data_IF_807536184854
#
_entry.id   IF_807536184854
#
_cell.length_a   1.000
_cell.length_b   1.000
_cell.length_c   1.000
_cell.angle_alpha   90.00
_cell.angle_beta   90.00
_cell.angle_gamma   90.00
#
_symmetry.space_group_name_H-M   'P 1'
#
loop_
_entity.id
_entity.type
_entity.pdbx_description
1 polymer ?
#
# COMPACT_ATOMS: atom_id res chain seq x y z
N UNK A 1 -8.88 51.58 89.62
CA UNK A 1 -8.50 50.13 88.98
C UNK A 1 -10.08 50.42 87.87
N UNK A 2 -9.95 50.26 86.22
CA UNK A 2 -11.46 50.99 85.98
C UNK A 2 -11.68 49.26 85.37
N UNK A 3 -13.08 49.14 85.64
CA UNK A 3 -13.28 47.73 85.14
C UNK A 3 -13.99 47.60 84.03
N UNK A 4 -13.33 46.85 83.25
CA UNK A 4 -13.90 46.99 81.76
C UNK A 4 -15.16 46.15 81.77
N UNK A 5 -16.75 46.77 81.34
CA UNK A 5 -17.35 45.58 81.26
C UNK A 5 -17.62 45.60 80.06
N UNK A 6 -17.90 44.06 79.58
CA UNK A 6 -18.29 43.74 78.37
C UNK A 6 -19.98 43.90 78.15
N UNK A 7 -19.83 44.81 77.20
CA UNK A 7 -21.44 45.06 76.95
C UNK A 7 -21.61 43.65 75.87
N UNK A 8 -22.97 43.17 76.33
CA UNK A 8 -23.05 41.50 75.48
C UNK A 8 -24.29 42.25 74.89
N UNK A 9 -23.68 42.14 73.34
CA UNK A 9 -24.55 42.38 72.38
C UNK A 9 -25.71 41.65 71.89
N UNK A 10 -27.21 41.85 72.36
CA UNK A 10 -28.27 41.36 71.90
C UNK A 10 -28.14 40.82 70.81
N UNK A 11 -28.96 39.83 70.71
CA UNK A 11 -29.48 38.53 69.29
C UNK A 11 -30.01 39.60 68.47
N UNK A 12 -28.75 39.55 67.23
CA UNK A 12 -29.24 40.14 66.08
C UNK A 12 -29.82 38.70 65.15
N UNK A 13 -30.68 38.68 64.67
CA UNK A 13 -31.06 37.88 63.87
C UNK A 13 -30.01 37.26 62.59
N UNK A 14 -29.83 35.94 63.04
CA UNK A 14 -29.26 34.75 62.24
C UNK A 14 -29.59 35.14 60.37
N UNK A 15 -28.55 35.38 59.49
CA UNK A 15 -28.76 35.56 58.00
C UNK A 15 -29.60 33.99 57.78
N UNK A 16 -30.59 34.21 57.10
CA UNK A 16 -30.93 32.79 56.44
C UNK A 16 -30.03 32.51 55.18
N UNK A 17 -28.89 31.62 55.37
CA UNK A 17 -28.40 31.21 54.30
C UNK A 17 -29.25 30.81 53.28
N UNK A 18 -29.30 31.37 51.90
CA UNK A 18 -30.01 31.48 50.73
C UNK A 18 -29.71 30.26 50.93
N UNK A 19 -30.23 28.61 50.22
CA UNK A 19 -29.74 27.43 49.78
C UNK A 19 -29.86 28.13 48.42
N UNK A 20 -28.69 28.02 48.31
CA UNK A 20 -27.61 28.13 46.48
C UNK A 20 -28.53 26.85 46.01
N UNK A 21 -29.68 27.62 44.60
CA UNK A 21 -30.81 26.82 44.09
C UNK A 21 -29.51 26.43 43.49
N UNK A 22 -29.05 24.73 43.38
CA UNK A 22 -28.26 23.95 42.69
C UNK A 22 -29.01 23.83 40.75
N UNK A 23 -28.40 25.35 40.48
CA UNK A 23 -28.61 25.06 38.46
C UNK A 23 -27.81 23.48 38.37
N UNK A 24 -28.66 22.43 37.97
CA UNK A 24 -28.20 21.75 37.19
C UNK A 24 -27.98 22.36 35.84
N UNK A 25 -26.83 22.31 35.70
CA UNK A 25 -26.04 22.69 34.49
C UNK A 25 -25.88 21.49 33.87
N UNK A 26 -27.02 21.50 33.43
CA UNK A 26 -27.21 19.96 31.89
C UNK A 26 -26.08 20.58 30.34
N UNK A 27 -25.52 21.46 30.30
CA UNK A 27 -24.54 21.76 29.96
C UNK A 27 -23.01 21.86 30.55
N UNK A 28 -22.31 20.33 29.89
CA UNK A 28 -21.11 20.27 30.06
C UNK A 28 -19.92 21.53 29.97
N UNK A 29 -18.89 21.94 30.74
CA UNK A 29 -18.37 22.86 31.01
C UNK A 29 -17.43 22.66 29.99
N UNK A 30 -16.97 24.17 28.74
CA UNK A 30 -16.12 24.46 28.05
C UNK A 30 -14.62 23.22 27.96
N UNK A 31 -14.23 23.37 29.07
CA UNK A 31 -12.81 22.80 29.06
C UNK A 31 -13.29 21.38 28.95
N UNK A 32 -14.27 20.89 29.38
CA UNK A 32 -14.86 19.06 29.35
C UNK A 32 -14.81 18.92 27.88
N UNK A 33 -15.78 19.52 27.12
CA UNK A 33 -15.72 19.43 25.82
C UNK A 33 -14.64 19.60 24.89
N UNK A 34 -14.14 20.76 25.25
CA UNK A 34 -12.45 20.56 24.17
C UNK A 34 -11.12 19.31 24.77
N UNK A 35 -11.58 18.77 26.57
CA UNK A 35 -10.89 18.29 26.49
C UNK A 35 -11.29 16.67 25.64
N UNK A 36 -12.26 16.36 25.48
CA UNK A 36 -13.01 15.19 24.99
C UNK A 36 -13.29 14.97 23.54
N UNK A 37 -12.89 16.31 22.71
CA UNK A 37 -12.61 16.64 21.31
C UNK A 37 -11.43 16.18 20.84
N UNK A 38 -10.42 16.44 22.15
CA UNK A 38 -8.79 16.47 21.74
C UNK A 38 -8.91 15.02 22.01
N UNK A 39 -9.23 14.18 22.76
CA UNK A 39 -9.36 12.62 22.90
C UNK A 39 -9.65 12.10 21.93
N UNK A 40 -10.88 12.83 21.33
CA UNK A 40 -11.15 11.87 20.42
C UNK A 40 -10.57 12.16 19.26
N UNK A 41 -10.02 12.88 18.89
CA UNK A 41 -8.90 13.51 17.96
C UNK A 41 -7.61 12.43 17.72
N UNK A 42 -7.07 12.59 19.40
CA UNK A 42 -6.11 11.69 19.34
C UNK A 42 -6.19 10.28 19.17
N UNK A 43 -7.32 9.69 19.77
CA UNK A 43 -8.46 8.56 19.14
C UNK A 43 -8.37 8.46 17.80
N UNK A 44 -8.78 8.71 17.03
CA UNK A 44 -8.87 8.88 15.42
C UNK A 44 -7.73 8.89 15.20
N UNK A 45 -6.73 9.70 15.20
CA UNK A 45 -5.26 9.70 14.98
C UNK A 45 -4.70 8.16 15.32
N UNK A 46 -4.97 7.65 16.53
CA UNK A 46 -4.33 6.19 16.78
C UNK A 46 -5.02 5.40 16.03
N UNK A 47 -6.19 5.16 15.90
CA UNK A 47 -7.19 4.26 14.95
C UNK A 47 -6.28 4.17 13.36
N UNK A 48 -6.52 5.59 12.92
CA UNK A 48 -5.81 5.35 11.63
C UNK A 48 -4.27 5.26 11.44
N UNK A 49 -3.59 5.58 12.84
CA UNK A 49 -2.10 4.98 12.52
C UNK A 49 -1.73 3.52 13.07
N UNK A 50 -2.81 2.89 13.09
CA UNK A 50 -3.08 1.67 13.84
C UNK A 50 -3.38 0.72 12.16
N UNK A 51 -4.68 1.55 11.33
CA UNK A 51 -4.77 0.62 10.18
C UNK A 51 -3.56 0.74 9.17
N UNK A 52 -2.82 1.96 9.28
CA UNK A 52 -1.74 2.43 7.97
C UNK A 52 -0.31 1.23 8.62
N UNK A 53 -0.23 1.18 10.10
CA UNK A 53 0.87 0.06 10.36
C UNK A 53 0.29 -1.46 9.46
N UNK A 54 -0.79 -2.27 10.02
CA UNK A 54 -1.22 -3.17 9.45
C UNK A 54 -1.04 -3.31 7.64
N UNK A 55 -1.75 -2.38 6.76
CA UNK A 55 -1.80 -2.10 5.68
C UNK A 55 -0.33 -2.51 5.50
N UNK A 56 0.87 -1.68 5.61
CA UNK A 56 2.32 -1.91 5.86
C UNK A 56 2.58 -2.96 6.00
N UNK A 57 2.46 -3.55 6.85
CA UNK A 57 3.01 -4.94 7.04
C UNK A 57 2.01 -5.59 6.26
N UNK A 58 0.67 -5.83 5.65
CA UNK A 58 -0.01 -6.54 4.61
C UNK A 58 0.66 -6.57 3.13
N UNK A 59 1.13 -5.03 3.31
CA UNK A 59 1.81 -5.23 1.55
C UNK A 59 3.27 -5.66 1.99
N UNK A 60 3.99 -5.97 2.73
CA UNK A 60 5.18 -6.50 2.42
C UNK A 60 5.61 -8.20 2.42
N UNK A 61 4.09 -8.65 2.14
CA UNK A 61 4.42 -10.25 1.59
C UNK A 61 4.57 -10.03 0.77
N UNK A 62 3.91 -8.74 -0.07
CA UNK A 62 3.97 -8.65 -1.59
C UNK A 62 5.02 -8.66 -2.59
N UNK A 63 5.74 -9.23 -3.47
CA UNK A 63 7.02 -9.28 -4.25
C UNK A 63 6.80 -7.59 -4.58
N UNK A 64 7.70 -7.63 -4.36
CA UNK A 64 7.95 -5.74 -4.54
C UNK A 64 8.98 -5.85 -6.38
N UNK A 65 8.09 -6.20 -7.28
CA UNK A 65 8.68 -6.12 -8.70
C UNK A 65 8.80 -4.44 -8.85
N UNK A 66 9.57 -3.99 -10.05
CA UNK A 66 9.92 -2.83 -11.09
C UNK A 66 8.49 -3.35 -11.96
N UNK A 67 8.30 -1.84 -12.27
CA UNK A 67 7.06 -1.89 -12.92
C UNK A 67 7.40 -2.44 -14.54
N UNK A 68 6.32 -2.28 -15.77
CA UNK A 68 6.56 -2.71 -16.66
C UNK A 68 7.41 -1.91 -17.56
N UNK A 69 7.12 -0.67 -17.22
CA UNK A 69 7.99 0.19 -18.41
C UNK A 69 9.28 0.09 -17.92
N UNK A 70 9.68 0.26 -16.66
CA UNK A 70 11.07 -0.04 -15.51
C UNK A 70 11.85 -1.60 -16.57
N UNK A 71 11.06 -2.37 -16.85
CA UNK A 71 11.44 -3.86 -16.87
C UNK A 71 11.96 -3.85 -18.50
N UNK A 72 10.90 -3.05 -19.00
CA UNK A 72 11.23 -2.84 -20.44
C UNK A 72 12.24 -1.68 -20.87
N UNK A 73 12.76 -1.09 -20.04
CA UNK A 73 13.88 0.16 -20.39
C UNK A 73 15.28 -0.49 -19.83
N UNK A 74 15.00 -1.61 -18.83
CA UNK A 74 16.09 -2.77 -18.19
C UNK A 74 16.68 -3.59 -19.47
N UNK A 75 15.62 -3.96 -20.13
CA UNK A 75 15.92 -5.30 -20.92
C UNK A 75 15.95 -4.72 -23.09
N UNK A 76 15.38 -3.71 -22.85
CA UNK A 76 14.80 -3.89 -24.56
C UNK A 76 16.69 -2.52 -25.19
N UNK A 77 17.45 -2.11 -24.45
CA UNK A 77 18.80 -1.36 -24.60
C UNK A 77 19.71 -3.14 -25.19
N UNK A 78 19.69 -4.19 -24.28
CA UNK A 78 20.22 -5.10 -24.78
C UNK A 78 19.76 -5.91 -25.66
N UNK A 79 18.64 -6.26 -26.05
CA UNK A 79 18.03 -7.53 -26.56
C UNK A 79 16.31 -6.81 -26.95
N UNK A 80 16.58 -5.94 -28.26
CA UNK A 80 15.83 -4.97 -28.43
C UNK A 80 14.99 -5.87 -29.42
N UNK A 81 15.22 -7.26 -30.01
CA UNK A 81 14.05 -8.36 -30.32
C UNK A 81 13.58 -9.07 -29.38
N UNK A 82 13.48 -8.63 -27.98
CA UNK A 82 12.40 -9.23 -27.41
C UNK A 82 11.22 -8.32 -27.52
N UNK A 83 11.18 -7.20 -28.15
CA UNK A 83 9.98 -6.45 -28.25
C UNK A 83 9.52 -5.66 -29.42
N UNK A 84 8.30 -5.46 -29.43
CA UNK A 84 7.62 -5.07 -30.66
C UNK A 84 7.55 -3.33 -30.10
N UNK A 85 8.50 -2.57 -30.37
CA UNK A 85 7.93 -1.24 -30.21
C UNK A 85 8.45 -1.11 -28.06
N UNK A 86 7.56 -1.10 -27.62
CA UNK A 86 7.43 -0.91 -26.01
C UNK A 86 6.85 -2.13 -25.25
N UNK A 87 6.00 -2.60 -26.32
CA UNK A 87 5.62 -4.10 -26.23
C UNK A 87 6.31 -5.12 -25.94
N UNK A 88 6.67 -5.45 -25.07
CA UNK A 88 7.58 -7.32 -25.04
C UNK A 88 6.60 -7.94 -25.47
N UNK A 89 7.15 -9.06 -26.42
CA UNK A 89 6.75 -10.11 -27.25
C UNK A 89 7.00 -11.62 -26.36
N UNK A 90 5.46 -12.16 -26.84
CA UNK A 90 5.45 -13.69 -25.78
C UNK A 90 7.60 -14.07 -26.10
N UNK A 91 7.74 -14.30 -24.89
CA UNK A 91 9.33 -15.18 -24.26
C UNK A 91 9.64 -16.70 -25.04
N UNK A 92 10.25 -16.76 -25.40
CA UNK A 92 10.84 -18.48 -25.81
C UNK A 92 10.84 -19.33 -24.33
N UNK A 93 10.66 -20.39 -24.85
CA UNK A 93 11.21 -21.21 -23.03
C UNK A 93 12.12 -21.18 -22.76
N UNK A 94 12.78 -21.49 -21.59
CA UNK A 94 14.46 -21.24 -21.41
C UNK A 94 14.88 -20.05 -21.55
N UNK A 95 14.06 -18.73 -21.97
CA UNK A 95 15.09 -17.29 -22.29
C UNK A 95 15.53 -16.92 -20.92
N UNK A 96 15.16 -17.27 -20.15
CA UNK A 96 16.44 -16.74 -18.99
C UNK A 96 17.62 -16.75 -19.00
N UNK A 97 18.00 -18.06 -18.91
CA UNK A 97 19.35 -18.82 -18.94
C UNK A 97 19.94 -18.71 -20.28
N UNK A 98 19.43 -18.34 -21.31
CA UNK A 98 19.76 -17.71 -22.76
C UNK A 98 20.19 -16.23 -22.23
N UNK A 99 19.24 -15.41 -21.52
CA UNK A 99 19.79 -14.34 -20.94
C UNK A 99 21.07 -14.26 -20.42
N UNK A 100 20.67 -14.66 -19.40
CA UNK A 100 22.14 -14.96 -18.11
C UNK A 100 23.24 -15.53 -19.17
N UNK A 101 23.28 -16.15 -19.61
CA UNK A 101 24.42 -16.79 -20.73
C UNK A 101 25.11 -15.32 -21.66
N UNK A 102 24.21 -14.68 -22.66
CA UNK A 102 24.61 -13.64 -22.86
C UNK A 102 25.03 -12.15 -21.93
N UNK A 103 24.52 -12.03 -21.04
CA UNK A 103 25.32 -11.79 -19.68
C UNK A 103 27.01 -11.63 -19.51
N UNK A 104 26.44 -12.94 -19.38
CA UNK A 104 28.25 -13.44 -19.34
C UNK A 104 29.27 -13.21 -20.35
N UNK A 105 28.85 -13.92 -21.36
CA UNK A 105 29.94 -13.60 -22.95
C UNK A 105 30.05 -12.39 -23.09
N UNK A 106 28.70 -10.99 -23.25
CA UNK A 106 28.78 -9.80 -24.08
C UNK A 106 29.14 -8.80 -22.65
N UNK A 107 29.46 -9.16 -21.40
CA UNK A 107 29.85 -8.71 -20.19
C UNK A 107 28.79 -7.44 -19.89
N UNK A 108 27.85 -7.96 -20.36
CA UNK A 108 26.39 -6.68 -19.80
C UNK A 108 26.62 -6.17 -18.50
N UNK A 109 26.31 -4.81 -18.10
CA UNK A 109 26.37 -4.48 -16.66
C UNK A 109 24.78 -4.39 -16.21
N UNK A 110 24.61 -5.63 -15.95
CA UNK A 110 23.26 -5.77 -15.20
C UNK A 110 23.19 -7.33 -14.83
N UNK A 111 23.12 -7.22 -13.06
CA UNK A 111 23.14 -8.16 -12.36
C UNK A 111 22.26 -9.10 -12.98
N UNK A 112 22.38 -10.22 -12.15
CA UNK A 112 21.49 -11.72 -12.30
C UNK A 112 20.00 -11.35 -11.56
N UNK A 113 19.96 -10.93 -10.45
CA UNK A 113 18.63 -10.58 -9.77
C UNK A 113 17.89 -9.29 -10.37
N UNK A 114 19.03 -8.21 -11.26
CA UNK A 114 17.95 -7.73 -11.91
C UNK A 114 17.42 -7.92 -13.13
N UNK A 115 17.89 -8.36 -13.93
CA UNK A 115 17.66 -9.49 -14.74
C UNK A 115 16.28 -10.53 -14.60
N UNK A 116 16.23 -11.57 -13.58
CA UNK A 116 15.22 -11.87 -12.98
C UNK A 116 14.36 -11.12 -12.27
N UNK A 117 14.47 -10.36 -11.66
CA UNK A 117 13.24 -9.42 -11.77
C UNK A 117 12.30 -8.45 -12.69
N UNK A 118 13.25 -8.14 -13.73
CA UNK A 118 12.59 -7.08 -14.85
C UNK A 118 11.68 -8.52 -15.70
N UNK A 119 12.35 -10.28 -15.89
CA UNK A 119 11.89 -11.11 -16.11
C UNK A 119 10.35 -11.38 -15.68
N UNK A 120 10.66 -11.65 -13.99
CA UNK A 120 9.39 -11.14 -14.04
C UNK A 120 8.14 -10.62 -13.77
N UNK A 121 8.48 -9.30 -13.68
CA UNK A 121 7.73 -8.23 -13.94
C UNK A 121 6.68 -8.28 -15.40
N UNK A 122 7.48 -8.45 -16.90
CA UNK A 122 6.99 -8.81 -18.13
C UNK A 122 6.30 -10.07 -17.62
N UNK A 123 6.83 -11.32 -17.18
CA UNK A 123 5.57 -12.21 -18.02
C UNK A 123 4.42 -12.42 -16.74
N UNK A 124 4.45 -11.66 -15.66
CA UNK A 124 3.53 -11.70 -14.59
C UNK A 124 2.29 -10.23 -15.20
N UNK A 125 3.11 -9.09 -15.62
CA UNK A 125 2.02 -7.94 -16.58
C UNK A 125 0.60 -8.74 -17.19
N UNK A 126 -0.38 -8.03 -16.94
CA UNK A 126 -1.54 -8.26 -17.41
C UNK A 126 -1.81 -8.72 -19.04
N UNK A 127 -0.99 -7.38 -19.58
CA UNK A 127 -0.68 -7.42 -20.88
C UNK A 127 0.27 -8.78 -21.61
N UNK A 128 0.67 -9.20 -20.88
CA UNK A 128 1.85 -10.18 -21.37
C UNK A 128 0.98 -11.66 -20.86
N UNK A 129 -0.02 -11.52 -19.98
CA UNK A 129 -0.77 -13.02 -19.63
C UNK A 129 -2.20 -12.25 -20.72
N UNK A 130 -2.46 -11.87 -21.04
CA UNK A 130 -3.49 -11.52 -22.01
C UNK A 130 -3.22 -11.63 -23.47
N UNK A 131 -1.78 -11.79 -23.73
CA UNK A 131 -1.47 -11.98 -25.38
C UNK A 131 -0.88 -13.32 -25.49
N UNK A 132 -1.29 -14.29 -24.09
CA UNK A 132 -0.89 -15.61 -24.31
C UNK A 132 -1.61 -16.74 -24.64
N UNK A 133 -2.64 -16.75 -26.20
CA UNK A 133 -3.57 -17.52 -26.26
C UNK A 133 -2.88 -17.98 -27.46
N UNK A 134 -3.39 -19.77 -27.39
CA UNK A 134 -3.41 -20.84 -28.29
C UNK A 134 -3.56 -20.32 -29.81
N UNK A 135 -2.06 -21.18 -30.14
CA UNK A 135 -1.63 -20.49 -31.33
C UNK A 135 -0.56 -19.29 -31.28
N UNK A 136 -0.45 -18.45 -30.30
CA UNK A 136 0.30 -17.26 -30.22
C UNK A 136 1.67 -17.64 -30.37
N UNK A 137 2.50 -16.69 -31.00
CA UNK A 137 3.96 -16.99 -31.30
C UNK A 137 4.88 -16.54 -29.92
N UNK A 138 5.81 -17.58 -29.96
CA UNK A 138 7.01 -17.52 -28.86
C UNK A 138 8.25 -16.64 -29.65
N UNK A 139 8.90 -15.37 -29.36
CA UNK A 139 9.65 -15.54 -29.97
C UNK A 139 11.09 -15.54 -28.80
N UNK A 140 12.08 -15.32 -29.78
CA UNK A 140 13.72 -15.35 -29.03
C UNK A 140 14.29 -14.04 -29.20
N UNK A 141 15.75 -13.99 -28.41
CA UNK A 141 16.07 -12.81 -28.64
C UNK A 141 16.19 -11.87 -29.79
N UNK A 142 16.39 -12.45 -30.61
CA UNK A 142 16.62 -11.85 -31.88
C UNK A 142 15.24 -11.47 -32.76
N UNK A 143 14.11 -12.00 -32.24
CA UNK A 143 12.81 -11.67 -32.30
C UNK A 143 12.41 -12.97 -33.33
N UNK A 144 13.15 -13.95 -33.97
CA UNK A 144 12.13 -15.17 -34.73
C UNK A 144 11.24 -15.86 -33.56
N UNK A 145 10.22 -16.33 -34.31
CA UNK A 145 9.39 -17.29 -34.07
C UNK A 145 10.02 -18.60 -33.25
N UNK A 146 9.77 -19.03 -32.26
CA UNK A 146 10.23 -20.31 -31.76
C UNK A 146 9.33 -21.72 -31.52
N UNK A 147 8.24 -20.92 -30.73
CA UNK A 147 7.13 -22.00 -30.43
C UNK A 147 6.00 -21.51 -30.62
N UNK A 148 4.75 -22.21 -30.49
CA UNK A 148 3.69 -21.21 -30.37
C UNK A 148 3.31 -22.14 -29.10
N UNK A 149 2.24 -20.98 -28.55
CA UNK A 149 1.06 -20.93 -26.89
C UNK A 149 0.33 -22.33 -27.26
N UNK A 150 0.52 -23.15 -26.52
CA UNK A 150 -0.72 -24.75 -26.49
C UNK A 150 -1.99 -23.95 -25.54
N UNK A 151 -3.14 -24.76 -25.57
CA UNK A 151 -4.33 -24.67 -24.77
C UNK A 151 -3.91 -24.91 -23.51
N UNK A 152 -3.09 -25.57 -23.30
CA UNK A 152 -2.96 -25.54 -21.49
C UNK A 152 -1.90 -24.67 -21.20
N UNK A 153 -1.63 -24.09 -21.74
CA UNK A 153 -0.52 -22.63 -21.58
C UNK A 153 -1.72 -21.26 -21.83
N UNK A 154 -2.57 -21.28 -22.38
CA UNK A 154 -3.43 -20.37 -22.36
C UNK A 154 -4.28 -20.63 -21.04
N UNK A 155 -4.93 -21.74 -21.07
CA UNK A 155 -5.36 -22.24 -19.95
C UNK A 155 -4.37 -21.82 -18.64
N UNK A 156 -3.70 -21.98 -17.95
CA UNK A 156 -2.49 -21.59 -17.26
C UNK A 156 -2.30 -19.64 -17.06
N UNK A 157 -1.92 -19.28 -18.07
CA UNK A 157 -1.76 -17.98 -18.06
C UNK A 157 -3.20 -17.12 -17.62
N UNK A 158 -4.77 -17.63 -17.99
CA UNK A 158 -6.00 -16.86 -17.85
C UNK A 158 -6.11 -17.31 -16.14
N UNK A 159 -6.00 -18.56 -15.92
CA UNK A 159 -6.11 -18.45 -13.78
C UNK A 159 -4.85 -17.49 -13.48
N UNK A 160 -3.79 -17.43 -13.97
CA UNK A 160 -2.69 -17.02 -13.64
C UNK A 160 -2.58 -15.22 -13.18
N UNK A 161 -3.79 -14.94 -14.65
CA UNK A 161 -3.83 -13.30 -14.87
C UNK A 161 -5.03 -12.79 -13.94
N UNK A 162 -6.05 -13.80 -13.41
CA UNK A 162 -7.24 -13.57 -12.60
C UNK A 162 -6.25 -13.60 -11.18
N UNK A 163 -5.43 -14.25 -10.78
CA UNK A 163 -5.11 -14.22 -9.21
C UNK A 163 -3.64 -12.64 -9.18
N UNK A 164 -3.43 -12.40 -9.97
CA UNK A 164 -2.84 -11.29 -10.63
C UNK A 164 -3.33 -10.26 -10.24
N UNK A 165 -4.93 -10.27 -10.99
CA UNK A 165 -5.49 -9.04 -10.82
C UNK A 165 -6.61 -9.05 -9.36
N UNK A 166 -6.52 -9.84 -8.57
CA UNK A 166 -7.52 -9.98 -7.34
C UNK A 166 -5.93 -9.28 -6.76
N UNK A 167 -5.14 -9.64 -6.75
CA UNK A 167 -3.53 -9.01 -5.63
C UNK A 167 -3.20 -8.02 -6.45
N UNK A 168 -3.84 -7.33 -7.52
CA UNK A 168 -3.46 -6.05 -7.43
C UNK A 168 -4.34 -5.02 -7.26
N UNK A 169 -6.00 -5.21 -7.14
CA UNK A 169 -6.81 -4.91 -6.50
C UNK A 169 -6.46 -4.82 -5.02
N UNK A 170 -6.16 -5.63 -4.31
CA UNK A 170 -6.06 -5.83 -2.53
C UNK A 170 -4.37 -5.12 -2.34
N UNK A 171 -3.75 -4.91 -3.25
CA UNK A 171 -2.82 -3.90 -3.72
C UNK A 171 -3.29 -2.69 -3.50
N UNK A 172 -4.23 -2.35 -4.13
CA UNK A 172 -4.46 -0.90 -4.87
C UNK A 172 -5.11 -0.56 -3.31
N UNK A 173 -6.08 -1.28 -2.83
CA UNK A 173 -7.08 -0.92 -1.08
C UNK A 173 -6.03 -0.73 -0.43
N UNK A 174 -5.07 -1.30 -0.32
CA UNK A 174 -4.15 -1.04 1.01
C UNK A 174 -3.34 -0.28 0.74
N UNK A 175 -3.15 0.42 -0.38
CA UNK A 175 -1.97 1.20 -0.41
C UNK A 175 -3.03 2.71 -0.59
N UNK A 176 -4.56 2.82 -0.82
CA UNK A 176 -5.51 3.42 -0.45
C UNK A 176 -5.87 4.10 0.63
N UNK A 177 -5.43 3.14 2.08
CA UNK A 177 -5.18 3.32 3.16
C UNK A 177 -4.21 3.84 3.61
N UNK A 178 -2.95 3.78 3.69
CA UNK A 178 -2.01 4.72 3.00
C UNK A 178 -1.52 6.04 2.89
N UNK A 179 -2.57 6.16 1.90
CA UNK A 179 -2.45 7.50 1.32
C UNK A 179 -3.81 8.28 1.85
N UNK A 180 -4.56 7.83 2.96
CA UNK A 180 -5.43 8.16 3.38
C UNK A 180 -4.94 9.30 4.28
N UNK A 181 -5.51 10.75 4.44
CA UNK A 181 -4.53 12.18 5.30
C UNK A 181 -5.52 11.95 6.75
#
# INVERSE_FOLDING_TARGET
RPVLTLKRKTEGETPVRSRKTIINVTTPPKWKVKKQKLAEKAAREAELAAKKAQARQALSIYLNLPTLDEAVNTLKPWWPGLFDGDTPRLLACGIRDVLLEDVAQRNIPLSHKKLRRALKAITRSESYLCAMRAGACRYDTEGYVTEHISQEEEAYAAARLDKIRRQNRIKAELQAVLDEK
#
